data_IF_993037465157
#
_entry.id   IF_993037465157
#
_cell.length_a   1.000
_cell.length_b   1.000
_cell.length_c   1.000
_cell.angle_alpha   90.00
_cell.angle_beta   90.00
_cell.angle_gamma   90.00
#
_symmetry.space_group_name_H-M   'P 1'
#
loop_
_entity.id
_entity.type
_entity.pdbx_description
1 polymer ?
#
# COMPACT_ATOMS: atom_id res chain seq x y z
N UNK A 1 17.80 -14.03 -22.07
CA UNK A 1 16.69 -13.71 -21.95
C UNK A 1 15.70 -14.31 -22.38
N UNK A 2 15.44 -14.89 -23.53
CA UNK A 2 14.25 -15.75 -24.45
C UNK A 2 14.08 -16.99 -22.98
N UNK A 3 15.44 -17.33 -22.83
CA UNK A 3 14.58 -19.11 -21.70
C UNK A 3 14.72 -18.77 -20.61
N UNK A 4 14.56 -17.42 -19.99
CA UNK A 4 13.91 -17.07 -18.65
C UNK A 4 12.68 -16.72 -18.60
N UNK A 5 12.15 -16.03 -19.78
CA UNK A 5 11.28 -14.82 -20.03
C UNK A 5 10.18 -15.45 -21.17
N UNK A 6 9.67 -16.59 -21.19
CA UNK A 6 9.33 -17.03 -21.89
C UNK A 6 7.72 -16.04 -22.58
N UNK A 7 7.54 -15.01 -21.89
CA UNK A 7 6.49 -14.35 -22.14
C UNK A 7 6.51 -13.08 -22.12
N UNK A 8 6.27 -11.95 -22.24
CA UNK A 8 6.21 -10.61 -21.74
C UNK A 8 5.22 -9.94 -22.54
N UNK A 9 4.62 -8.83 -22.21
CA UNK A 9 3.74 -7.84 -22.29
C UNK A 9 4.10 -6.64 -22.91
N UNK A 10 4.06 -6.12 -24.03
CA UNK A 10 4.47 -4.38 -24.52
C UNK A 10 3.23 -3.81 -24.54
N UNK A 11 3.65 -2.61 -23.62
CA UNK A 11 2.37 -1.50 -23.22
C UNK A 11 2.64 -0.29 -24.36
N UNK A 12 2.41 0.54 -24.80
CA UNK A 12 2.28 2.14 -24.92
C UNK A 12 2.43 2.58 -23.89
N UNK A 13 3.49 3.53 -24.44
CA UNK A 13 3.66 4.67 -22.64
C UNK A 13 2.44 5.91 -22.95
N UNK A 14 1.68 6.13 -22.21
CA UNK A 14 0.86 6.79 -21.83
C UNK A 14 0.88 7.91 -20.98
N UNK A 15 1.37 9.01 -20.92
CA UNK A 15 1.11 10.11 -19.50
C UNK A 15 -0.48 10.43 -19.33
N UNK A 16 0.03 10.68 -18.12
CA UNK A 16 -1.84 11.15 -17.26
C UNK A 16 -1.49 11.15 -15.87
N UNK A 17 -2.32 11.26 -15.06
CA UNK A 17 -2.41 10.80 -13.08
C UNK A 17 -2.73 8.70 -13.25
N UNK A 18 -1.27 8.43 -12.64
CA UNK A 18 -1.48 7.24 -12.30
C UNK A 18 -2.57 7.12 -10.94
N UNK A 19 -2.98 6.04 -10.71
CA UNK A 19 -4.31 5.81 -9.61
C UNK A 19 -5.12 4.47 -9.67
N UNK A 20 -4.36 4.04 -8.75
CA UNK A 20 -4.90 2.84 -8.06
C UNK A 20 -6.64 2.51 -7.44
N UNK A 21 -7.33 1.39 -8.40
CA UNK A 21 -8.61 1.27 -7.66
C UNK A 21 -8.08 0.08 -6.79
N UNK A 22 -9.10 -0.52 -6.21
CA UNK A 22 -8.88 -1.56 -5.26
C UNK A 22 -10.21 -2.33 -4.43
N UNK A 23 -10.17 -3.48 -4.28
CA UNK A 23 -11.02 -4.17 -3.23
C UNK A 23 -11.08 -5.18 -2.65
N UNK A 24 -11.69 -5.74 -1.96
CA UNK A 24 -11.60 -6.88 -1.70
C UNK A 24 -12.52 -7.89 -1.58
N UNK A 25 -12.39 -9.17 -2.26
CA UNK A 25 -13.62 -9.57 -2.81
C UNK A 25 -13.44 -10.98 -2.17
N UNK A 26 -14.53 -11.88 -1.56
CA UNK A 26 -14.97 -13.00 -1.00
C UNK A 26 -14.94 -13.89 -1.91
N UNK A 27 -14.45 -14.41 -2.64
CA UNK A 27 -14.72 -15.48 -3.66
C UNK A 27 -16.12 -15.20 -4.79
N UNK A 28 -16.85 -14.48 -4.15
CA UNK A 28 -18.48 -14.09 -5.44
C UNK A 28 -18.49 -12.57 -5.70
N UNK A 29 -18.24 -12.04 -4.83
CA UNK A 29 -18.19 -10.45 -5.28
C UNK A 29 -17.87 -9.45 -4.37
N UNK A 30 -17.60 -8.32 -4.60
CA UNK A 30 -16.53 -7.00 -3.93
C UNK A 30 -16.94 -7.23 -2.55
N UNK A 31 -16.21 -6.86 -1.97
CA UNK A 31 -16.40 -6.38 -0.10
C UNK A 31 -16.52 -4.52 -0.31
N UNK A 32 -17.44 -3.66 -0.05
CA UNK A 32 -17.38 -2.46 -0.18
C UNK A 32 -18.06 -1.46 1.15
N UNK A 33 -16.86 -0.55 1.12
CA UNK A 33 -16.51 0.32 0.26
C UNK A 33 -15.58 -0.41 -0.79
N UNK A 34 -14.98 0.47 -1.60
CA UNK A 34 -13.57 0.11 -2.64
C UNK A 34 -12.68 1.35 -2.08
N UNK A 35 -11.65 1.08 -1.93
CA UNK A 35 -10.22 2.48 -1.92
C UNK A 35 -10.24 2.73 -3.68
N UNK A 36 -9.81 4.05 -3.12
CA UNK A 36 -9.01 4.47 -4.37
C UNK A 36 -7.80 5.11 -3.86
N UNK A 37 -6.28 4.72 -4.76
CA UNK A 37 -4.93 5.06 -3.89
C UNK A 37 -4.43 6.01 -4.89
N UNK A 38 -3.11 6.61 -4.24
CA UNK A 38 -2.31 7.92 -5.35
C UNK A 38 -0.98 7.63 -4.97
N UNK A 39 -0.17 6.52 -5.38
CA UNK A 39 1.06 6.38 -4.89
C UNK A 39 2.52 7.05 -5.44
N UNK A 40 3.09 7.64 -4.70
CA UNK A 40 4.09 8.30 -4.55
C UNK A 40 5.60 7.10 -4.76
N UNK A 41 5.65 7.35 -5.95
CA UNK A 41 7.42 5.89 -6.03
C UNK A 41 8.65 6.70 -6.59
N UNK A 42 8.79 8.03 -5.91
CA UNK A 42 10.02 8.29 -6.15
C UNK A 42 10.34 8.76 -4.91
N UNK A 43 11.66 8.07 -4.39
CA UNK A 43 12.24 8.44 -2.88
C UNK A 43 12.06 9.35 -2.58
N UNK A 44 11.98 10.64 -2.86
CA UNK A 44 12.25 12.30 -1.97
C UNK A 44 10.96 12.28 -2.50
N UNK A 45 10.30 13.64 -1.48
CA UNK A 45 9.32 14.20 -2.29
C UNK A 45 9.56 15.21 -3.12
N UNK A 46 8.75 15.49 -3.96
CA UNK A 46 8.57 16.25 -5.40
C UNK A 46 8.69 15.62 -6.22
N UNK A 47 8.67 14.21 -6.34
CA UNK A 47 9.23 13.34 -7.73
C UNK A 47 10.86 13.11 -8.02
N UNK A 48 11.60 13.38 -6.60
CA UNK A 48 12.83 13.56 -6.68
C UNK A 48 13.84 12.01 -6.83
N UNK A 49 14.71 11.73 -7.28
CA UNK A 49 15.60 10.11 -7.01
C UNK A 49 14.82 9.77 -8.34
N UNK A 50 15.19 8.54 -7.91
CA UNK A 50 15.14 7.00 -8.38
C UNK A 50 13.58 6.80 -8.16
N UNK A 51 13.11 5.83 -9.04
CA UNK A 51 11.68 4.78 -8.69
C UNK A 51 11.90 3.74 -7.74
N UNK A 52 11.33 3.93 -7.08
CA UNK A 52 10.83 2.37 -5.90
C UNK A 52 9.94 1.46 -5.96
N UNK A 53 9.64 1.26 -5.25
CA UNK A 53 8.31 0.38 -5.52
C UNK A 53 6.85 1.61 -5.46
N UNK A 54 7.10 1.67 -3.88
CA UNK A 54 6.63 3.17 -3.53
C UNK A 54 6.77 3.07 -1.88
N UNK A 55 7.22 4.70 -1.98
CA UNK A 55 7.63 5.50 -0.65
C UNK A 55 6.21 6.05 -0.03
N UNK A 56 5.08 5.96 -0.22
CA UNK A 56 3.91 6.71 0.36
C UNK A 56 2.75 6.78 -0.16
N UNK A 57 1.58 6.90 0.07
CA UNK A 57 0.43 7.21 -0.25
C UNK A 57 -0.82 7.62 -0.07
N UNK A 58 -1.54 8.33 -0.62
CA UNK A 58 -3.17 9.19 -0.38
C UNK A 58 -3.99 7.84 -0.88
N UNK A 59 -4.65 8.08 0.17
CA UNK A 59 -5.88 6.71 0.16
C UNK A 59 -7.16 7.26 -0.01
N UNK A 60 -8.43 7.59 -0.21
CA UNK A 60 -10.08 7.00 0.62
C UNK A 60 -10.63 5.65 -0.04
N UNK A 61 -11.88 5.25 0.74
CA UNK A 61 -12.91 4.62 0.93
C UNK A 61 -13.88 5.46 -0.13
N UNK A 62 -14.60 4.88 -0.96
CA UNK A 62 -15.36 5.37 -1.75
C UNK A 62 -16.53 4.14 -2.18
N UNK A 63 -17.46 4.71 -2.71
CA UNK A 63 -18.70 3.72 -3.60
C UNK A 63 -18.23 3.37 -4.71
N UNK A 64 -18.30 2.41 -5.35
CA UNK A 64 -17.98 2.01 -6.74
C UNK A 64 -18.29 2.99 -7.58
N UNK A 65 -16.87 3.51 -8.10
CA UNK A 65 -17.23 4.72 -9.17
C UNK A 65 -16.29 4.57 -10.46
N UNK A 66 -15.98 5.62 -11.48
CA UNK A 66 -15.99 5.29 -12.99
C UNK A 66 -14.86 4.41 -13.33
N UNK A 67 -13.44 4.68 -12.42
CA UNK A 67 -12.39 4.02 -12.44
C UNK A 67 -12.81 2.02 -12.03
N UNK A 68 -13.17 2.03 -10.95
CA UNK A 68 -14.14 0.76 -11.05
C UNK A 68 -14.57 0.05 -11.76
N UNK A 69 -15.89 0.56 -12.24
CA UNK A 69 -16.61 0.22 -13.01
C UNK A 69 -15.81 -0.23 -14.67
N UNK A 70 -15.16 0.72 -15.11
CA UNK A 70 -14.36 0.48 -16.33
C UNK A 70 -12.95 -0.55 -16.64
N UNK A 71 -12.77 -1.05 -14.94
CA UNK A 71 -11.56 -1.79 -14.71
C UNK A 71 -12.01 -3.18 -14.19
N UNK A 72 -11.85 -2.70 -12.66
CA UNK A 72 -11.89 -3.68 -11.55
C UNK A 72 -13.27 -4.81 -11.69
N UNK A 73 -14.19 -3.87 -11.80
CA UNK A 73 -15.38 -4.79 -11.92
C UNK A 73 -15.64 -6.05 -12.82
N UNK A 74 -14.83 -5.64 -14.01
CA UNK A 74 -15.16 -6.40 -15.03
C UNK A 74 -14.58 -7.94 -15.23
N UNK A 75 -12.99 -7.30 -13.87
CA UNK A 75 -12.54 -9.04 -13.60
C UNK A 75 -13.35 -10.07 -12.89
N UNK A 76 -14.68 -9.42 -11.64
CA UNK A 76 -15.73 -10.14 -11.46
C UNK A 76 -15.38 -11.40 -11.79
N UNK A 77 -16.07 -12.07 -13.62
CA UNK A 77 -16.35 -13.37 -14.04
C UNK A 77 -15.34 -14.21 -13.64
N UNK A 78 -13.67 -13.59 -13.63
CA UNK A 78 -12.56 -14.34 -13.91
C UNK A 78 -12.00 -14.57 -12.02
N UNK A 79 -12.38 -13.73 -11.28
CA UNK A 79 -12.13 -13.85 -9.95
C UNK A 79 -13.11 -14.85 -9.40
N UNK A 80 -14.19 -15.07 -9.98
CA UNK A 80 -15.52 -15.90 -9.80
C UNK A 80 -14.60 -17.68 -10.06
N UNK A 81 -14.24 -17.32 -11.30
CA UNK A 81 -13.38 -18.39 -12.06
C UNK A 81 -12.62 -19.42 -10.96
N UNK A 82 -11.71 -18.43 -10.64
CA UNK A 82 -10.10 -18.54 -10.22
C UNK A 82 -10.27 -18.80 -8.98
N UNK A 83 -11.50 -18.98 -7.91
CA UNK A 83 -11.59 -18.92 -6.89
C UNK A 83 -11.17 -18.04 -5.75
N UNK A 84 -10.52 -16.74 -6.24
CA UNK A 84 -10.06 -15.80 -5.80
C UNK A 84 -10.58 -15.22 -4.41
N UNK A 85 -10.25 -15.14 -3.08
CA UNK A 85 -10.11 -14.82 -2.15
C UNK A 85 -9.05 -13.46 -1.57
N UNK A 86 -9.27 -12.48 -1.32
CA UNK A 86 -8.45 -11.57 -0.94
C UNK A 86 -8.79 -9.75 -1.35
N UNK A 87 -7.55 -9.38 -1.67
CA UNK A 87 -7.59 -8.06 -2.09
C UNK A 87 -6.64 -7.71 -3.38
N UNK A 88 -7.06 -6.85 -4.29
CA UNK A 88 -6.76 -7.02 -5.27
C UNK A 88 -7.09 -5.63 -6.15
N UNK A 89 -6.25 -4.83 -6.50
CA UNK A 89 -6.20 -3.59 -7.00
C UNK A 89 -5.95 -4.00 -8.76
N UNK A 90 -6.28 -2.81 -9.44
CA UNK A 90 -5.40 -2.24 -10.70
C UNK A 90 -4.95 -0.60 -10.73
N UNK A 91 -3.56 -0.82 -10.72
CA UNK A 91 -3.22 0.97 -11.34
C UNK A 91 -3.13 1.01 -12.87
N UNK A 92 -3.69 2.20 -13.15
CA UNK A 92 -4.02 2.96 -14.27
C UNK A 92 -3.49 4.55 -14.53
N UNK A 93 -2.86 4.60 -15.57
CA UNK A 93 -2.51 6.02 -16.22
C UNK A 93 -3.93 6.45 -16.41
N UNK A 94 -4.55 7.54 -16.23
CA UNK A 94 -6.09 8.10 -16.07
C UNK A 94 -5.20 9.86 -16.59
N UNK A 95 -6.55 9.98 -18.03
CA UNK A 95 -5.76 11.15 -18.57
C UNK A 95 -7.39 11.29 -19.13
N UNK A 96 -7.45 13.23 -20.37
CA UNK A 96 -8.58 13.16 -20.81
C UNK A 96 -9.07 12.31 -22.26
N UNK A 97 -8.09 11.56 -22.36
CA UNK A 97 -8.51 10.22 -23.40
C UNK A 97 -9.06 8.99 -22.73
N UNK A 98 -8.99 8.83 -21.85
CA UNK A 98 -9.39 7.57 -21.18
C UNK A 98 -8.24 7.54 -19.78
N UNK A 99 -9.06 5.55 -19.40
CA UNK A 99 -8.23 5.04 -18.53
C UNK A 99 -7.14 4.16 -19.15
N UNK A 100 -6.17 4.26 -19.18
CA UNK A 100 -5.19 2.49 -19.40
C UNK A 100 -4.77 1.98 -18.09
N UNK A 101 -5.08 0.50 -17.94
CA UNK A 101 -4.21 -0.50 -17.52
C UNK A 101 -3.14 -1.07 -16.92
N UNK A 102 -2.54 -0.82 -16.23
CA UNK A 102 -0.76 -0.66 -16.34
C UNK A 102 -0.79 -2.16 -15.74
N UNK A 103 -0.90 -2.17 -14.30
CA UNK A 103 -0.73 -3.72 -13.16
C UNK A 103 -2.27 -4.26 -12.57
N UNK A 104 -1.80 -5.16 -12.05
CA UNK A 104 -2.90 -5.87 -11.23
C UNK A 104 -1.83 -6.05 -10.07
N UNK A 105 -1.90 -5.77 -9.08
CA UNK A 105 -1.81 -6.14 -7.09
C UNK A 105 -2.86 -7.24 -7.11
N UNK A 106 -2.49 -8.44 -7.09
CA UNK A 106 -3.61 -9.67 -6.50
C UNK A 106 -2.97 -10.00 -5.24
N UNK A 107 -2.63 -9.36 -4.68
CA UNK A 107 -2.42 -9.11 -2.64
C UNK A 107 -2.49 -8.14 -2.02
N UNK A 108 -1.78 -8.14 -0.59
CA UNK A 108 -2.20 -6.60 -0.25
C UNK A 108 -0.62 -6.22 -0.49
N UNK A 109 -1.53 -4.64 -0.82
CA UNK A 109 -0.54 -3.81 -1.15
C UNK A 109 1.11 -3.57 -0.09
N UNK A 110 1.93 -2.93 -0.75
CA UNK A 110 3.00 -2.54 0.75
C UNK A 110 3.62 -1.22 0.31
N UNK A 111 3.12 0.06 1.47
CA UNK A 111 2.44 0.18 2.07
C UNK A 111 0.98 0.07 2.67
N UNK A 112 0.31 -0.45 1.44
CA UNK A 112 -1.12 0.01 1.08
C UNK A 112 -2.04 -1.10 2.27
N UNK A 113 -1.70 -1.87 2.90
CA UNK A 113 -2.36 -2.71 3.99
C UNK A 113 -2.00 -1.81 5.23
N UNK A 114 -1.08 -0.92 5.47
CA UNK A 114 -0.78 -0.64 6.66
C UNK A 114 -1.76 0.63 6.62
N UNK A 115 -1.97 1.49 5.84
CA UNK A 115 -2.95 2.46 5.31
C UNK A 115 -4.61 2.06 5.12
N UNK A 116 -4.84 0.97 4.45
CA UNK A 116 -5.84 0.65 4.54
C UNK A 116 -6.40 -0.23 6.20
N UNK A 117 -5.58 -0.37 7.55
CA UNK A 117 -5.60 -0.40 8.52
C UNK A 117 -6.01 0.80 9.71
N UNK A 118 -5.24 1.80 8.70
CA UNK A 118 -5.40 2.92 9.49
C UNK A 118 -7.06 3.92 9.41
N UNK A 119 -7.64 3.05 8.03
CA UNK A 119 -8.98 3.65 7.09
C UNK A 119 -10.20 2.86 8.28
N UNK A 120 -9.64 1.09 8.18
CA UNK A 120 -10.62 0.19 8.86
C UNK A 120 -11.13 0.69 9.75
N UNK A 121 -12.55 0.69 10.29
CA UNK A 121 -12.69 0.26 11.89
C UNK A 121 -13.21 -0.47 12.47
N UNK A 122 -13.25 -1.67 11.39
CA UNK A 122 -13.73 -2.99 12.29
C UNK A 122 -12.46 -3.51 12.79
N UNK A 123 -12.55 -4.49 13.52
CA UNK A 123 -11.18 -5.33 13.84
C UNK A 123 -10.45 -6.48 12.92
N UNK A 124 -9.08 -6.28 12.96
CA UNK A 124 -8.60 -7.05 11.51
C UNK A 124 -8.79 -8.17 11.31
N UNK A 125 -8.53 -9.16 12.74
CA UNK A 125 -9.40 -10.72 12.46
C UNK A 125 -10.66 -11.07 12.41
N UNK A 126 -11.82 -10.20 12.34
CA UNK A 126 -13.58 -9.99 12.25
C UNK A 126 -13.25 -10.22 10.72
N UNK A 127 -12.66 -8.89 10.16
CA UNK A 127 -13.12 -8.62 8.65
C UNK A 127 -12.26 -9.47 7.52
N UNK A 128 -11.18 -9.88 8.43
CA UNK A 128 -9.97 -10.98 7.55
C UNK A 128 -11.18 -12.04 7.34
N UNK A 129 -11.71 -12.83 8.95
CA UNK A 129 -12.37 -14.24 8.87
C UNK A 129 -13.24 -13.98 7.96
N UNK A 130 -14.67 -12.69 7.71
CA UNK A 130 -15.42 -12.71 7.33
C UNK A 130 -15.42 -13.11 5.31
N UNK A 131 -13.97 -12.03 5.24
CA UNK A 131 -13.86 -12.04 3.28
C UNK A 131 -13.43 -13.62 3.70
N UNK A 132 -12.47 -14.67 4.27
CA UNK A 132 -12.01 -15.79 4.28
C UNK A 132 -12.98 -16.85 4.27
N UNK A 133 -14.06 -16.51 5.05
CA UNK A 133 -15.27 -17.70 4.89
C UNK A 133 -15.76 -17.79 3.89
N UNK A 134 -16.33 -16.35 2.60
CA UNK A 134 -16.27 -16.16 1.68
C UNK A 134 -18.07 -15.21 2.45
N UNK A 135 -18.09 -14.55 3.32
CA UNK A 135 -19.30 -13.75 3.79
C UNK A 135 -19.36 -12.18 3.24
N UNK A 136 -20.80 -12.42 2.78
CA UNK A 136 -21.28 -10.79 2.46
C UNK A 136 -21.16 -9.86 3.49
N UNK A 137 -20.37 -8.55 3.65
CA UNK A 137 -20.55 -8.06 4.83
C UNK A 137 -20.23 -6.74 3.86
N UNK A 138 -20.58 -5.25 4.67
CA UNK A 138 -20.23 -3.84 4.14
C UNK A 138 -18.76 -3.74 5.86
N UNK A 139 -17.55 -3.41 4.37
CA UNK A 139 -16.74 -3.10 5.33
C UNK A 139 -16.83 -1.64 5.97
N UNK A 140 -16.55 -1.46 7.19
CA UNK A 140 -16.41 -0.26 8.15
C UNK A 140 -15.31 0.35 8.30
N UNK A 141 -15.90 2.09 7.53
CA UNK A 141 -13.97 2.27 7.52
C UNK A 141 -14.57 4.06 7.81
N UNK A 142 -13.23 4.61 7.70
CA UNK A 142 -13.25 6.29 8.34
C UNK A 142 -13.35 6.67 6.93
N UNK A 143 -14.30 8.06 7.27
CA UNK A 143 -14.54 8.68 5.96
C UNK A 143 -13.62 9.99 6.06
N UNK A 144 -13.03 10.53 4.80
CA UNK A 144 -12.19 11.26 4.72
C UNK A 144 -10.86 10.57 3.99
N UNK A 145 -9.70 10.97 4.17
CA UNK A 145 -8.33 10.58 3.67
C UNK A 145 -7.10 9.60 4.90
N UNK A 146 -6.44 8.85 4.18
CA UNK A 146 -5.71 8.36 5.15
C UNK A 146 -4.22 8.36 3.80
N UNK A 147 -3.44 8.49 4.75
CA UNK A 147 -1.91 8.67 4.00
C UNK A 147 -1.40 7.83 4.95
N UNK A 148 -0.14 7.28 4.38
CA UNK A 148 1.26 6.80 4.57
C UNK A 148 1.87 6.66 4.17
N UNK A 149 3.30 6.45 5.12
CA UNK A 149 4.46 7.25 4.67
C UNK A 149 5.41 6.26 4.83
N UNK A 150 6.31 5.81 4.74
CA UNK A 150 7.79 4.63 4.75
C UNK A 150 8.97 5.72 5.22
N UNK A 151 9.58 4.82 6.35
CA UNK A 151 10.71 5.52 7.42
C UNK A 151 11.25 4.45 6.43
N UNK A 152 12.51 5.24 6.24
CA UNK A 152 13.78 4.00 5.32
C UNK A 152 15.32 4.94 6.10
N UNK A 153 16.57 3.79 6.18
CA UNK A 153 17.47 4.03 6.80
C UNK A 153 18.11 4.23 5.21
N UNK A 154 19.01 4.80 4.57
CA UNK A 154 19.56 5.25 3.31
C UNK A 154 19.36 3.91 2.97
N UNK A 155 19.97 2.69 3.52
CA UNK A 155 19.63 1.89 2.26
C UNK A 155 19.27 1.37 0.96
N UNK A 156 18.29 2.38 0.49
CA UNK A 156 17.12 2.26 -0.60
C UNK A 156 18.19 2.62 -1.81
N UNK A 157 18.82 2.97 -1.87
CA UNK A 157 20.22 3.03 -3.18
C UNK A 157 20.68 2.45 -3.18
N UNK A 158 21.34 1.09 -2.43
CA UNK A 158 22.15 0.26 -2.24
C UNK A 158 21.36 -1.06 -3.06
N UNK A 159 22.25 -1.84 -3.99
CA UNK A 159 21.36 -2.72 -4.25
C UNK A 159 20.89 -3.75 -2.80
N UNK A 160 20.01 -4.46 -2.52
CA UNK A 160 18.95 -4.73 -1.41
C UNK A 160 19.99 -6.19 -1.30
N UNK A 161 21.26 -6.52 -2.05
CA UNK A 161 22.24 -7.46 -1.76
C UNK A 161 22.97 -7.03 -0.92
N UNK A 162 23.72 -5.51 -0.63
CA UNK A 162 25.11 -5.29 -0.37
C UNK A 162 24.95 -5.14 1.49
N UNK A 163 25.10 -6.08 1.68
CA UNK A 163 25.20 -6.44 3.34
C UNK A 163 26.24 -5.79 4.05
N UNK A 164 27.08 -5.13 3.45
CA UNK A 164 27.60 -4.01 4.06
C UNK A 164 26.95 -2.93 4.65
N UNK A 165 26.22 -2.31 3.55
CA UNK A 165 25.59 -1.27 3.62
C UNK A 165 24.40 -1.63 4.83
N UNK A 166 23.67 -2.77 4.39
CA UNK A 166 22.63 -3.11 5.94
C UNK A 166 23.51 -3.26 7.28
N UNK A 167 24.82 -3.65 7.42
CA UNK A 167 25.59 -4.15 8.65
C UNK A 167 25.59 -2.44 9.18
N UNK A 168 26.15 -1.22 8.65
CA UNK A 168 26.24 0.00 8.47
C UNK A 168 25.16 0.28 9.61
N UNK A 169 24.12 -0.16 9.39
CA UNK A 169 22.92 0.64 9.69
C UNK A 169 22.14 -0.55 11.23
N UNK A 170 22.68 -1.63 11.47
CA UNK A 170 22.28 -2.35 12.36
C UNK A 170 22.29 -1.92 13.76
N UNK A 171 21.96 -1.92 14.31
CA UNK A 171 21.63 -1.66 15.77
C UNK A 171 21.84 -0.50 15.69
N UNK A 172 21.54 0.91 14.89
CA UNK A 172 21.32 1.98 15.62
C UNK A 172 20.33 2.15 16.50
N UNK A 173 20.23 2.92 17.30
CA UNK A 173 19.17 3.58 18.11
C UNK A 173 18.17 4.13 17.76
N UNK A 174 16.69 3.36 17.81
CA UNK A 174 15.46 4.40 17.18
C UNK A 174 14.98 4.89 18.40
N UNK A 175 14.81 6.02 18.15
CA UNK A 175 14.24 7.09 19.29
C UNK A 175 12.57 7.75 19.02
N UNK A 176 11.80 7.09 19.63
CA UNK A 176 10.22 7.65 19.09
C UNK A 176 9.96 9.01 20.61
N UNK A 177 9.60 9.90 19.95
CA UNK A 177 9.53 11.31 20.62
C UNK A 177 8.21 10.60 21.70
N UNK A 178 7.32 9.86 21.22
CA UNK A 178 5.74 9.33 22.44
C UNK A 178 6.22 7.76 22.38
N UNK A 179 7.21 7.44 23.11
CA UNK A 179 7.17 6.08 23.55
C UNK A 179 6.29 4.83 23.63
N UNK A 180 5.00 5.60 24.79
CA UNK A 180 4.03 4.97 25.13
C UNK A 180 3.05 5.25 24.16
N UNK A 181 3.11 5.16 22.78
CA UNK A 181 2.18 5.36 22.20
C UNK A 181 2.52 5.06 20.58
N UNK A 182 2.41 4.06 19.74
CA UNK A 182 2.92 3.46 18.67
C UNK A 182 1.62 3.75 17.76
N UNK A 183 0.72 4.71 18.17
CA UNK A 183 -0.87 4.75 17.24
C UNK A 183 -0.25 5.23 15.77
N UNK A 184 -0.64 4.48 14.76
CA UNK A 184 0.01 5.46 13.24
C UNK A 184 1.47 4.22 12.99
N UNK A 185 1.53 4.03 13.72
CA UNK A 185 3.37 3.49 13.75
C UNK A 185 3.41 1.64 13.58
N UNK A 186 3.66 1.44 12.17
CA UNK A 186 3.64 0.01 11.82
C UNK A 186 5.42 -0.09 11.37
N UNK A 187 5.43 -1.31 12.55
CA UNK A 187 6.92 -1.72 12.49
C UNK A 187 7.37 -2.51 11.80
N UNK A 188 8.10 -2.50 10.91
CA UNK A 188 8.87 -3.31 10.28
C UNK A 188 10.43 -4.42 10.40
N UNK A 189 11.20 -3.62 10.27
CA UNK A 189 13.05 -3.83 10.21
C UNK A 189 13.65 -3.36 11.52
N UNK A 190 12.99 -3.49 12.62
CA UNK A 190 13.24 -3.04 13.96
C UNK A 190 12.82 -4.27 15.09
N UNK A 191 13.98 -4.12 15.86
CA UNK A 191 14.20 -5.34 17.31
C UNK A 191 14.26 -4.17 18.52
N UNK A 192 13.81 -5.10 19.19
CA UNK A 192 14.40 -4.84 20.71
C UNK A 192 15.53 -5.18 21.53
N UNK A 193 16.25 -4.39 21.94
CA UNK A 193 17.54 -4.88 22.76
C UNK A 193 17.81 -4.25 23.96
N UNK A 194 18.11 -4.55 25.04
CA UNK A 194 18.66 -4.36 26.33
C UNK A 194 16.90 -3.21 26.71
N UNK A 195 16.02 -3.40 26.26
CA UNK A 195 15.02 -2.49 26.39
C UNK A 195 14.82 -1.54 25.13
N UNK A 196 15.73 -1.16 24.36
CA UNK A 196 15.92 -0.20 23.59
C UNK A 196 15.63 -1.22 22.27
N UNK A 197 14.76 0.39 21.25
CA UNK A 197 14.28 0.11 20.05
C UNK A 197 15.55 0.12 18.93
N UNK A 198 15.82 -0.89 18.17
CA UNK A 198 17.21 -0.66 17.07
C UNK A 198 16.74 -0.72 15.44
N UNK A 199 17.34 -0.62 14.75
CA UNK A 199 17.54 -1.44 13.59
C UNK A 199 18.04 -2.67 13.61
N UNK A 200 17.02 -3.44 13.21
CA UNK A 200 17.12 -4.88 12.37
C UNK A 200 18.21 -5.24 11.43
N UNK A 201 18.14 -4.50 10.87
CA UNK A 201 19.64 -4.28 9.53
C UNK A 201 18.89 -5.64 8.67
N UNK A 202 17.86 -5.95 8.28
CA UNK A 202 17.25 -6.96 7.24
C UNK A 202 16.96 -6.15 5.73
N UNK A 203 15.92 -5.01 5.99
CA UNK A 203 15.85 -4.55 4.72
C UNK A 203 15.83 -3.00 4.63
N UNK A 204 16.06 -2.39 5.91
CA UNK A 204 16.62 -0.66 5.77
C UNK A 204 15.37 -0.39 5.81
N UNK A 205 13.86 -0.51 5.48
CA UNK A 205 12.57 -0.26 5.98
C UNK A 205 12.29 -0.43 7.35
N UNK A 206 12.24 0.33 7.78
CA UNK A 206 11.69 0.59 9.54
C UNK A 206 10.59 0.51 10.04
N UNK A 207 9.70 1.29 9.08
CA UNK A 207 8.17 1.63 9.51
C UNK A 207 7.32 2.26 8.59
N UNK A 208 6.10 2.54 8.28
CA UNK A 208 4.74 2.82 7.98
C UNK A 208 4.48 3.31 9.07
N UNK A 209 4.37 4.90 8.32
CA UNK A 209 3.55 5.74 9.35
C UNK A 209 2.32 6.27 8.95
N UNK A 210 1.23 6.01 9.75
CA UNK A 210 0.09 6.50 8.71
C UNK A 210 -0.82 7.31 9.83
N UNK A 211 -1.53 8.06 8.83
CA UNK A 211 -2.63 8.78 9.52
C UNK A 211 -3.63 9.28 8.52
N UNK A 212 -4.84 9.60 9.64
CA UNK A 212 -6.45 10.00 8.81
C UNK A 212 -6.49 11.74 9.09
N UNK A 213 -7.56 11.85 8.57
CA UNK A 213 -8.01 13.40 8.37
C UNK A 213 -9.67 13.31 7.36
N UNK A 214 -10.17 14.63 7.60
CA UNK A 214 -11.34 14.85 6.61
C UNK A 214 -10.77 15.56 5.91
N UNK A 215 -9.52 16.24 5.96
CA UNK A 215 -8.18 16.55 4.44
C UNK A 215 -7.54 15.65 3.90
N UNK A 216 -6.77 16.07 3.07
CA UNK A 216 -5.47 15.66 3.00
C UNK A 216 -4.53 16.14 3.67
N UNK A 217 -4.78 17.61 3.73
CA UNK A 217 -3.51 18.57 4.77
C UNK A 217 -3.50 18.07 6.15
N UNK A 218 -4.78 17.56 6.49
CA UNK A 218 -5.04 16.63 7.86
C UNK A 218 -4.37 15.76 8.09
N UNK A 219 -4.64 14.85 7.32
CA UNK A 219 -4.47 13.17 7.27
C UNK A 219 -2.83 13.54 6.90
N UNK A 220 -1.81 14.76 6.11
CA UNK A 220 -0.26 13.96 5.96
C UNK A 220 0.13 15.24 7.45
N UNK A 221 -0.70 16.16 7.98
CA UNK A 221 -0.11 16.43 9.48
C UNK A 221 -0.08 15.52 10.80
N UNK A 222 -0.96 15.06 10.69
CA UNK A 222 -0.73 13.52 11.71
C UNK A 222 0.17 12.58 11.36
N UNK A 223 0.66 12.60 10.33
CA UNK A 223 1.96 11.54 9.53
C UNK A 223 3.07 12.10 10.36
N UNK A 224 3.08 13.36 9.78
CA UNK A 224 4.25 14.65 10.40
C UNK A 224 4.66 15.00 11.60
N UNK A 225 3.46 15.00 12.63
CA UNK A 225 3.71 15.30 13.78
C UNK A 225 3.88 14.40 14.87
#
# INVERSE_FOLDING_TARGET
WTKKVPVFQLQKFVSGVEVAVGAFFNGKDFILPINVNFEHKRVFPGDIGPFTGEMGTLMFWSEPNRLFHMTLEKMKPALVESGYIGYIDINCIVNGKGIYPLEFTARFGYPTIQIQSEGITMPMGEWLYKLASGENFELKTKKGFQVGVRINVPTLFVKSTDKETIEMYRDLPILFKKPDSLDGIHIEDVKIEDGSWRVAGVSGCLMVVTGSGTTVSEARQQVYT
#
